data_IF_157110557677
#
_entry.id   IF_157110557677
#
_cell.length_a   1.000
_cell.length_b   1.000
_cell.length_c   1.000
_cell.angle_alpha   90.00
_cell.angle_beta   90.00
_cell.angle_gamma   90.00
#
_symmetry.space_group_name_H-M   'P 1'
#
loop_
_entity.id
_entity.type
_entity.pdbx_description
1 polymer ?
#
# COMPACT_ATOMS: atom_id res chain seq x y z
N UNK A 1 6.64 -29.49 -15.76
CA UNK A 1 7.13 -29.81 -17.00
C UNK A 1 8.34 -29.65 -16.37
N UNK A 2 9.24 -31.65 -16.94
CA UNK A 2 9.92 -31.90 -16.06
C UNK A 2 11.48 -31.81 -16.84
N UNK A 3 12.40 -30.68 -16.30
CA UNK A 3 14.05 -31.19 -16.96
C UNK A 3 14.40 -31.76 -14.98
N UNK A 4 14.98 -32.60 -15.96
CA UNK A 4 15.89 -34.05 -16.50
C UNK A 4 17.23 -32.91 -16.51
N UNK A 5 18.18 -34.03 -15.55
CA UNK A 5 19.56 -34.99 -15.80
C UNK A 5 20.73 -33.58 -15.21
N UNK A 6 21.65 -34.32 -14.75
CA UNK A 6 23.08 -35.26 -14.34
C UNK A 6 23.20 -35.56 -13.14
N UNK A 7 22.92 -36.57 -12.80
CA UNK A 7 24.04 -37.52 -11.94
C UNK A 7 25.51 -37.90 -12.24
N UNK A 8 26.60 -37.27 -12.10
CA UNK A 8 27.62 -37.56 -12.22
C UNK A 8 27.92 -39.05 -11.11
N UNK A 9 28.24 -39.70 -11.47
CA UNK A 9 29.01 -41.38 -10.74
C UNK A 9 30.28 -41.19 -11.32
N UNK A 10 30.73 -40.58 -9.97
CA UNK A 10 32.45 -40.81 -9.63
C UNK A 10 32.77 -41.81 -9.35
N UNK A 11 32.96 -43.05 -10.20
CA UNK A 11 33.85 -44.45 -9.44
C UNK A 11 35.15 -43.83 -9.47
N UNK A 12 35.55 -43.90 -8.18
CA UNK A 12 36.77 -44.32 -7.28
C UNK A 12 37.27 -45.46 -7.20
N UNK A 13 37.57 -46.05 -8.09
CA UNK A 13 38.38 -47.55 -7.84
C UNK A 13 39.56 -47.17 -6.61
N UNK A 14 39.30 -47.65 -5.59
CA UNK A 14 40.70 -47.76 -4.37
C UNK A 14 41.58 -49.12 -4.52
N UNK A 15 42.43 -48.83 -5.12
CA UNK A 15 43.73 -49.47 -5.05
C UNK A 15 44.59 -49.18 -4.14
N UNK A 16 44.41 -50.49 -3.26
CA UNK A 16 45.64 -50.41 -1.55
C UNK A 16 46.93 -50.27 -1.43
N UNK A 17 47.35 -48.94 -2.22
CA UNK A 17 48.73 -48.32 -1.56
C UNK A 17 48.98 -46.65 -1.79
N UNK A 18 48.48 -46.39 -0.64
CA UNK A 18 48.82 -44.90 0.19
C UNK A 18 47.95 -44.52 0.65
N UNK A 19 47.91 -44.86 2.51
CA UNK A 19 47.56 -44.61 3.22
C UNK A 19 47.80 -43.30 3.86
N UNK A 20 49.03 -43.08 3.64
CA UNK A 20 50.20 -42.18 4.50
C UNK A 20 50.13 -40.79 3.74
N UNK A 21 49.83 -40.78 2.73
CA UNK A 21 49.83 -39.27 2.00
C UNK A 21 48.14 -38.21 2.32
N UNK A 22 47.11 -39.32 2.63
CA UNK A 22 45.64 -38.86 2.60
C UNK A 22 45.67 -38.19 3.94
N UNK A 23 46.51 -38.59 5.12
CA UNK A 23 46.15 -38.06 6.81
C UNK A 23 46.75 -36.94 6.56
N UNK A 24 47.89 -36.15 5.65
CA UNK A 24 48.49 -35.08 6.27
C UNK A 24 47.80 -33.70 5.40
N UNK A 25 47.64 -33.45 4.24
CA UNK A 25 46.39 -32.94 3.47
C UNK A 25 44.99 -32.48 4.05
N UNK A 26 44.23 -33.83 5.02
CA UNK A 26 43.28 -33.07 5.77
C UNK A 26 43.10 -32.16 6.65
N UNK A 27 43.57 -31.65 7.14
CA UNK A 27 44.01 -30.67 8.56
C UNK A 27 44.20 -29.46 7.70
N UNK A 28 44.62 -29.44 6.53
CA UNK A 28 44.85 -27.74 5.70
C UNK A 28 43.43 -27.49 4.64
N UNK A 29 42.70 -28.61 4.33
CA UNK A 29 41.64 -28.23 3.58
C UNK A 29 40.26 -28.09 4.51
N UNK A 30 40.34 -28.37 5.87
CA UNK A 30 39.42 -27.86 6.92
C UNK A 30 39.33 -26.36 7.25
N UNK A 31 40.76 -26.24 7.30
CA UNK A 31 40.85 -24.75 7.69
C UNK A 31 41.03 -23.45 6.23
N UNK A 32 40.47 -23.68 5.61
CA UNK A 32 40.09 -22.78 4.21
C UNK A 32 38.56 -22.97 4.39
N UNK A 33 37.76 -23.37 4.87
CA UNK A 33 36.54 -23.44 5.41
C UNK A 33 35.89 -22.63 6.11
N UNK A 34 36.50 -21.83 6.99
CA UNK A 34 35.80 -21.07 7.97
C UNK A 34 36.79 -19.94 8.79
N UNK A 35 36.23 -18.65 7.33
CA UNK A 35 35.80 -17.66 7.63
C UNK A 35 35.58 -16.80 6.14
N UNK A 36 34.38 -16.13 6.10
CA UNK A 36 33.72 -15.62 6.82
C UNK A 36 32.47 -15.93 6.37
N UNK A 37 31.52 -16.33 6.73
CA UNK A 37 30.25 -15.77 6.78
C UNK A 37 30.17 -14.32 7.44
N UNK A 38 30.44 -13.86 6.28
CA UNK A 38 29.98 -12.36 6.37
C UNK A 38 28.66 -12.04 6.77
N UNK A 39 28.19 -12.43 7.57
CA UNK A 39 26.68 -11.64 8.28
C UNK A 39 26.23 -10.20 7.81
N UNK A 40 25.56 -10.38 7.04
CA UNK A 40 25.32 -9.00 6.22
C UNK A 40 23.99 -8.84 7.74
N UNK A 41 24.78 -8.19 8.35
CA UNK A 41 23.98 -7.17 9.69
C UNK A 41 23.22 -6.49 8.71
N UNK A 42 21.68 -7.09 8.23
CA UNK A 42 21.14 -5.57 8.26
C UNK A 42 20.10 -4.46 9.31
N UNK A 43 20.69 -3.45 8.75
CA UNK A 43 20.91 -3.01 10.31
C UNK A 43 19.23 -2.90 10.37
N UNK A 44 18.90 -3.23 11.85
CA UNK A 44 16.83 -3.48 12.05
C UNK A 44 16.75 -2.07 12.09
N UNK A 45 17.30 -0.76 12.20
CA UNK A 45 16.71 0.35 12.34
C UNK A 45 17.07 1.27 11.34
N UNK A 46 16.53 2.58 10.85
CA UNK A 46 16.72 3.66 10.29
C UNK A 46 16.39 4.72 11.12
N UNK A 47 16.92 5.75 10.28
CA UNK A 47 16.95 7.16 11.37
C UNK A 47 16.02 8.20 11.83
N UNK A 48 15.40 8.81 12.33
CA UNK A 48 14.71 10.06 12.19
C UNK A 48 15.53 11.32 12.74
N UNK A 49 15.04 12.49 12.28
CA UNK A 49 15.30 13.27 12.99
C UNK A 49 14.50 14.22 14.20
N UNK A 50 14.20 14.67 15.67
CA UNK A 50 14.09 14.79 16.47
C UNK A 50 13.23 16.52 16.16
N UNK A 51 12.45 16.57 15.94
CA UNK A 51 11.70 18.16 15.83
C UNK A 51 11.51 18.61 17.62
N UNK A 52 11.62 20.09 17.23
CA UNK A 52 10.57 20.66 18.59
C UNK A 52 9.56 19.99 19.12
N UNK A 53 9.13 19.54 20.06
CA UNK A 53 8.09 19.01 20.88
C UNK A 53 8.29 17.81 20.97
N UNK A 54 9.37 17.23 20.07
CA UNK A 54 9.09 15.46 20.36
C UNK A 54 9.43 15.05 21.68
N UNK A 55 9.13 13.64 22.13
CA UNK A 55 9.41 12.72 22.78
C UNK A 55 9.58 11.31 22.61
N UNK A 56 10.02 10.72 23.13
CA UNK A 56 9.96 9.21 22.13
C UNK A 56 9.11 8.99 21.86
N UNK A 57 7.66 8.83 22.84
CA UNK A 57 6.38 8.51 22.27
C UNK A 57 6.09 9.08 21.10
N UNK A 58 6.42 10.35 20.91
CA UNK A 58 6.03 11.08 19.55
C UNK A 58 6.61 10.99 18.47
N UNK A 59 7.39 10.29 18.22
CA UNK A 59 8.63 9.62 17.84
C UNK A 59 8.17 8.56 17.04
N UNK A 60 7.53 7.67 18.10
CA UNK A 60 7.04 6.24 17.54
C UNK A 60 5.86 6.66 17.13
N UNK A 61 5.14 7.23 17.24
CA UNK A 61 4.14 6.93 17.00
C UNK A 61 3.92 7.93 15.04
N UNK A 62 4.73 9.22 15.10
CA UNK A 62 5.11 9.80 13.95
C UNK A 62 5.34 8.35 12.53
N UNK A 63 6.45 7.47 13.14
CA UNK A 63 6.92 5.94 12.45
C UNK A 63 5.57 5.08 12.02
N UNK A 64 4.14 5.42 13.05
CA UNK A 64 3.16 4.42 12.91
C UNK A 64 3.79 3.12 13.97
N UNK A 65 4.57 3.37 14.95
CA UNK A 65 4.74 1.94 15.94
C UNK A 65 3.85 2.71 17.08
N UNK A 66 3.56 1.75 18.37
CA UNK A 66 3.05 1.64 19.31
C UNK A 66 3.81 1.66 20.69
N UNK A 67 3.98 2.92 20.60
CA UNK A 67 5.32 3.33 22.24
C UNK A 67 4.80 2.58 23.03
N UNK A 68 4.11 2.21 23.59
CA UNK A 68 3.85 0.85 24.42
C UNK A 68 4.67 -0.20 24.42
N UNK A 69 4.42 -0.52 22.61
CA UNK A 69 5.46 -1.94 22.11
C UNK A 69 6.81 -1.47 22.07
N UNK A 70 7.06 -0.46 21.39
CA UNK A 70 8.46 -0.11 21.04
C UNK A 70 9.35 0.95 21.82
N UNK A 71 9.25 1.12 22.74
CA UNK A 71 9.54 2.26 24.01
C UNK A 71 10.79 1.73 24.41
N UNK A 72 11.19 0.13 24.81
CA UNK A 72 12.57 -0.72 25.14
C UNK A 72 13.26 -0.68 23.88
N UNK A 73 13.07 -0.89 23.02
CA UNK A 73 14.20 -1.03 21.62
C UNK A 73 14.31 0.23 21.40
N UNK A 74 13.57 1.14 21.20
CA UNK A 74 13.99 2.73 20.87
C UNK A 74 15.04 3.00 22.39
N UNK A 75 15.13 3.06 23.35
CA UNK A 75 15.82 3.42 24.32
C UNK A 75 17.19 2.02 23.76
N UNK A 76 16.91 1.72 24.07
CA UNK A 76 18.62 0.29 23.67
C UNK A 76 19.25 0.70 22.63
N UNK A 77 18.47 1.20 21.22
CA UNK A 77 19.17 2.08 20.12
C UNK A 77 19.96 3.11 20.18
N UNK A 78 19.09 3.63 20.85
CA UNK A 78 19.62 5.20 21.56
C UNK A 78 20.31 5.36 22.87
N UNK A 79 20.94 4.28 23.58
CA UNK A 79 21.16 4.49 24.85
C UNK A 79 22.40 5.20 24.84
N UNK A 80 23.57 5.84 24.05
CA UNK A 80 24.32 7.05 24.16
C UNK A 80 23.68 8.06 23.40
N UNK A 81 22.70 8.37 23.47
CA UNK A 81 21.69 9.43 22.82
C UNK A 81 21.21 10.31 23.55
N UNK A 82 20.56 10.00 24.63
CA UNK A 82 19.57 9.93 25.65
C UNK A 82 19.80 9.87 26.95
N UNK A 83 19.68 11.51 27.65
CA UNK A 83 19.93 11.49 28.22
C UNK A 83 19.10 11.48 29.90
N UNK A 84 19.18 11.28 31.09
CA UNK A 84 17.90 10.79 31.76
C UNK A 84 16.67 10.04 31.57
N UNK A 85 17.11 8.88 30.73
CA UNK A 85 16.74 7.91 30.64
C UNK A 85 15.32 8.24 29.42
N UNK A 86 15.11 9.72 28.94
CA UNK A 86 13.88 9.86 27.96
C UNK A 86 14.16 11.38 27.47
N UNK A 87 15.35 11.86 27.70
CA UNK A 87 15.49 13.64 27.38
C UNK A 87 16.05 13.44 25.82
N UNK A 88 15.53 13.78 24.99
CA UNK A 88 15.56 13.65 23.38
C UNK A 88 16.10 15.51 22.88
N UNK A 89 17.62 15.76 22.09
CA UNK A 89 17.61 16.91 21.83
C UNK A 89 17.14 17.00 19.93
N UNK A 90 16.29 17.99 20.15
CA UNK A 90 16.35 18.86 18.59
C UNK A 90 17.09 18.99 17.90
N UNK A 91 17.27 17.78 16.28
CA UNK A 91 18.01 18.36 15.31
C UNK A 91 19.00 17.22 15.56
N UNK A 92 18.85 16.43 16.64
CA UNK A 92 19.58 14.83 16.46
C UNK A 92 18.92 13.60 16.23
N UNK A 93 19.80 12.89 15.27
CA UNK A 93 18.92 11.86 14.84
C UNK A 93 19.02 10.36 15.69
N UNK A 94 17.69 10.03 15.68
CA UNK A 94 17.49 8.91 16.77
C UNK A 94 17.35 7.40 15.58
N UNK A 95 17.55 6.26 16.25
CA UNK A 95 17.48 5.19 15.37
C UNK A 95 15.95 4.62 15.89
N UNK A 96 15.58 4.11 14.67
CA UNK A 96 13.95 3.66 14.98
C UNK A 96 13.93 1.94 14.68
N UNK A 97 13.51 1.45 15.43
CA UNK A 97 13.09 0.18 14.95
C UNK A 97 12.65 -0.61 13.82
N UNK A 98 13.36 -1.11 12.76
CA UNK A 98 12.40 -1.45 11.59
C UNK A 98 11.07 -2.98 12.44
N UNK A 99 9.97 -1.93 11.66
CA UNK A 99 9.14 -3.24 12.49
C UNK A 99 7.93 -3.12 11.27
N UNK A 100 7.29 -4.37 11.44
CA UNK A 100 5.53 -4.56 9.59
C UNK A 100 4.95 -3.49 10.44
N UNK A 101 4.75 -3.06 11.46
CA UNK A 101 3.51 -2.37 11.79
C UNK A 101 4.11 -0.78 11.63
N UNK A 102 5.30 -0.41 11.37
CA UNK A 102 5.70 0.80 10.73
C UNK A 102 4.93 1.78 9.79
N UNK A 103 4.87 2.74 9.44
CA UNK A 103 3.92 3.63 8.11
C UNK A 103 5.22 3.26 7.37
N UNK A 104 6.34 2.93 7.22
CA UNK A 104 7.00 2.68 5.76
C UNK A 104 7.26 1.16 5.22
N UNK A 105 6.22 0.19 6.33
CA UNK A 105 5.90 -1.16 5.60
C UNK A 105 4.41 -1.26 5.69
N UNK A 106 3.80 -0.25 6.39
CA UNK A 106 1.95 -0.51 6.14
C UNK A 106 2.13 0.27 4.89
N UNK A 107 2.75 1.47 4.74
CA UNK A 107 2.28 2.17 3.33
C UNK A 107 2.71 1.96 2.43
N UNK A 108 2.78 1.33 1.15
CA UNK A 108 3.75 0.73 0.42
C UNK A 108 2.82 0.99 -1.17
N UNK A 109 4.11 1.68 -1.87
CA UNK A 109 3.78 2.28 -3.22
C UNK A 109 4.66 0.80 -4.23
N UNK A 110 3.96 0.52 -5.27
CA UNK A 110 3.81 -0.60 -6.17
C UNK A 110 4.58 -0.39 -7.50
N UNK A 111 5.34 -0.41 -8.10
CA UNK A 111 5.86 -0.11 -9.23
C UNK A 111 5.65 -1.21 -10.13
N UNK A 112 4.75 -1.30 -11.40
CA UNK A 112 4.51 -2.09 -12.01
C UNK A 112 5.36 -2.98 -13.05
N UNK A 113 6.65 -1.82 -13.95
CA UNK A 113 8.04 -2.44 -14.05
C UNK A 113 8.58 -3.88 -13.26
N UNK A 114 8.72 -3.58 -12.82
CA UNK A 114 9.66 -4.34 -11.44
C UNK A 114 9.41 -5.06 -10.44
N UNK A 115 7.25 -4.70 -9.90
CA UNK A 115 7.25 -4.75 -8.98
C UNK A 115 7.89 -4.16 -7.25
N UNK A 116 8.65 -3.16 -7.34
CA UNK A 116 9.14 -2.78 -6.63
C UNK A 116 8.90 -1.73 -4.72
N UNK A 117 8.76 -2.43 -3.95
CA UNK A 117 8.02 -2.08 -3.27
C UNK A 117 9.06 -0.41 -2.69
N UNK A 118 8.39 0.45 -2.13
CA UNK A 118 8.99 1.67 -2.18
C UNK A 118 7.96 2.12 -1.03
N UNK A 119 8.19 3.31 -0.18
CA UNK A 119 7.08 3.66 1.15
C UNK A 119 7.26 4.71 0.25
N UNK A 120 5.40 4.72 0.93
CA UNK A 120 4.76 6.01 0.46
C UNK A 120 5.09 7.35 0.90
N UNK A 121 5.66 7.38 1.82
CA UNK A 121 6.05 8.38 2.64
C UNK A 121 7.63 8.11 3.57
N UNK A 122 8.60 8.75 3.81
CA UNK A 122 9.57 9.08 4.25
C UNK A 122 9.85 10.23 5.28
N UNK A 123 10.16 11.49 4.48
CA UNK A 123 10.42 12.71 5.58
C UNK A 123 9.35 13.29 5.75
N UNK A 124 8.25 12.71 5.24
CA UNK A 124 6.45 13.68 5.54
C UNK A 124 5.95 12.33 6.61
N UNK A 125 6.59 11.63 7.27
CA UNK A 125 6.35 10.65 8.10
C UNK A 125 6.25 11.16 9.85
N UNK A 126 7.15 12.85 9.67
CA UNK A 126 7.74 13.46 10.94
C UNK A 126 6.35 14.28 11.38
N UNK A 127 5.37 14.98 9.71
CA UNK A 127 3.85 15.40 10.27
C UNK A 127 2.93 14.35 10.47
N UNK A 128 3.00 13.12 10.16
CA UNK A 128 2.25 12.04 10.76
C UNK A 128 1.80 11.40 12.16
N UNK A 129 1.12 10.60 12.56
CA UNK A 129 0.78 10.34 13.93
C UNK A 129 0.22 9.57 13.80
N UNK A 130 -0.27 8.37 14.30
CA UNK A 130 -1.00 7.52 14.38
C UNK A 130 -2.62 7.80 15.54
N UNK A 131 -3.18 7.53 14.88
CA UNK A 131 -5.11 8.35 15.23
C UNK A 131 -5.58 7.27 16.30
N UNK A 132 -5.37 6.34 15.48
CA UNK A 132 -6.29 5.06 15.94
C UNK A 132 -5.92 4.10 15.50
N UNK A 133 -6.48 2.67 16.16
CA UNK A 133 -6.45 1.48 15.42
C UNK A 133 -7.90 0.84 14.68
N UNK A 134 -8.35 1.88 14.31
CA UNK A 134 -9.87 1.64 14.01
C UNK A 134 -10.03 0.78 12.76
N UNK A 135 -8.69 1.08 12.00
CA UNK A 135 -8.57 0.12 10.78
C UNK A 135 -7.40 -0.95 10.80
N UNK A 136 -7.18 -1.56 11.80
CA UNK A 136 -6.01 -2.56 12.42
C UNK A 136 -7.00 -3.81 11.65
N UNK A 137 -5.80 -4.81 11.01
CA UNK A 137 -6.05 -5.92 10.12
C UNK A 137 -6.62 -4.96 9.14
N UNK A 138 -7.23 -4.37 8.47
CA UNK A 138 -7.57 -4.26 7.30
C UNK A 138 -6.31 -3.76 6.26
N UNK A 139 -6.30 -4.26 5.11
CA UNK A 139 -5.57 -4.27 4.01
C UNK A 139 -6.39 -3.11 2.44
N UNK A 140 -6.17 -1.94 2.58
CA UNK A 140 -6.69 -1.51 1.07
C UNK A 140 -5.60 -1.95 -0.21
N UNK A 141 -5.95 -1.91 -1.56
CA UNK A 141 -5.31 -1.41 -2.49
C UNK A 141 -6.00 -0.34 -3.36
N UNK A 142 -5.16 0.95 -3.63
CA UNK A 142 -5.80 1.94 -4.50
C UNK A 142 -4.85 1.79 -5.77
N UNK A 143 -5.75 1.95 -6.80
CA UNK A 143 -5.39 1.73 -8.01
C UNK A 143 -6.28 3.46 -8.76
N UNK A 144 -5.02 4.22 -9.36
CA UNK A 144 -5.31 5.37 -9.90
C UNK A 144 -4.89 5.81 -11.20
N UNK A 145 -6.13 5.80 -12.14
CA UNK A 145 -6.41 6.13 -13.24
C UNK A 145 -6.73 7.38 -13.81
N UNK A 146 -5.16 7.85 -13.87
CA UNK A 146 -5.54 9.38 -13.91
C UNK A 146 -5.33 10.40 -15.94
N UNK A 147 -5.92 10.03 -16.58
CA UNK A 147 -5.82 10.38 -17.94
C UNK A 147 -4.61 11.63 -17.86
N UNK A 148 -5.08 12.54 -17.04
CA UNK A 148 -4.59 14.07 -17.03
C UNK A 148 -3.71 14.06 -16.48
N UNK A 149 -2.89 13.24 -15.60
CA UNK A 149 -1.77 13.15 -14.57
C UNK A 149 -0.62 14.43 -15.17
N UNK A 150 -0.51 14.58 -15.97
CA UNK A 150 0.73 15.42 -16.53
C UNK A 150 -0.15 17.14 -16.36
N UNK A 151 -0.93 17.23 -16.36
CA UNK A 151 -1.61 18.39 -16.34
C UNK A 151 -2.50 18.85 -15.19
N UNK A 152 -2.42 17.91 -14.37
CA UNK A 152 -2.99 18.43 -12.53
C UNK A 152 -2.34 16.99 -11.83
N UNK A 153 -2.29 17.76 -10.69
CA UNK A 153 -2.29 16.42 -9.32
C UNK A 153 -3.43 16.24 -7.97
N UNK A 154 -4.07 16.44 -8.71
CA UNK A 154 -5.36 16.21 -7.69
C UNK A 154 -5.65 14.64 -7.55
N UNK A 155 -5.69 13.45 -8.30
CA UNK A 155 -5.73 12.55 -7.90
C UNK A 155 -4.27 11.56 -7.43
N UNK A 156 -3.29 12.18 -7.59
CA UNK A 156 -2.32 12.08 -6.88
C UNK A 156 -2.45 12.38 -5.73
N UNK A 157 -2.66 13.95 -5.06
CA UNK A 157 -2.72 14.19 -4.09
C UNK A 157 -3.84 13.99 -3.02
N UNK A 158 -4.81 12.97 -3.57
CA UNK A 158 -6.09 12.53 -3.06
C UNK A 158 -5.92 11.22 -2.45
N UNK A 159 -4.59 10.58 -4.22
CA UNK A 159 -4.91 8.86 -3.35
C UNK A 159 -3.75 8.92 -2.67
N UNK A 160 -2.75 10.03 -2.38
CA UNK A 160 -2.02 9.87 -1.25
C UNK A 160 -2.43 10.33 -0.20
N UNK A 161 -3.10 11.54 -0.01
CA UNK A 161 -3.57 11.37 1.52
C UNK A 161 -4.70 10.57 1.47
N UNK A 162 -5.38 10.24 0.78
CA UNK A 162 -6.27 9.00 1.19
C UNK A 162 -5.56 7.74 1.85
N UNK A 163 -3.97 7.39 1.50
CA UNK A 163 -2.92 6.33 1.66
C UNK A 163 -2.71 6.88 2.91
N UNK A 164 -2.54 8.10 3.11
CA UNK A 164 -1.94 8.78 4.38
C UNK A 164 -3.09 8.45 5.98
N UNK A 165 -4.58 9.04 5.73
CA UNK A 165 -5.45 8.87 6.38
C UNK A 165 -5.89 7.24 6.74
N UNK A 166 -5.98 6.59 5.62
CA UNK A 166 -6.16 5.25 6.26
C UNK A 166 -4.97 4.44 6.65
N UNK A 167 -3.44 4.34 6.51
CA UNK A 167 -2.42 4.81 7.72
C UNK A 167 -2.58 4.67 9.12
N UNK A 168 -2.86 5.90 9.38
CA UNK A 168 -3.04 6.66 10.34
C UNK A 168 -4.18 6.07 11.25
N UNK A 169 -4.84 5.70 10.70
CA UNK A 169 -6.11 4.51 11.32
C UNK A 169 -5.57 3.28 11.59
N UNK A 170 -4.73 2.80 10.77
CA UNK A 170 -3.69 1.37 11.23
C UNK A 170 -3.85 0.82 10.36
N UNK A 171 -4.40 0.80 8.78
CA UNK A 171 -4.49 -0.36 8.00
C UNK A 171 -2.80 -0.03 7.24
N UNK A 172 -2.97 -0.72 6.36
CA UNK A 172 -1.81 -1.29 5.55
C UNK A 172 -2.72 -1.11 3.89
N UNK A 173 -1.57 -0.44 3.35
CA UNK A 173 -1.84 0.13 2.08
C UNK A 173 -1.09 0.19 1.01
N UNK A 174 -1.92 -0.55 -0.07
CA UNK A 174 -0.81 -0.65 -1.24
C UNK A 174 -1.28 0.26 -2.20
N UNK A 175 -0.38 1.25 -2.94
CA UNK A 175 -0.60 2.59 -3.92
C UNK A 175 0.20 1.92 -5.28
N UNK A 176 -0.90 1.57 -6.64
CA UNK A 176 -0.17 0.75 -7.24
C UNK A 176 -0.44 2.01 -8.40
N UNK A 177 0.93 2.53 -8.60
CA UNK A 177 0.96 4.10 -9.71
C UNK A 177 0.94 3.39 -11.12
N UNK A 178 0.49 3.93 -12.28
CA UNK A 178 0.56 3.80 -13.50
C UNK A 178 2.14 4.54 -14.19
N UNK A 179 3.17 3.67 -15.07
CA UNK A 179 4.21 4.36 -14.96
C UNK A 179 3.93 5.59 -15.55
N UNK A 180 4.88 6.58 -15.76
CA UNK A 180 4.45 7.81 -16.83
C UNK A 180 4.57 7.51 -18.25
N UNK A 181 5.02 6.20 -18.47
CA UNK A 181 5.55 5.77 -19.99
C UNK A 181 3.88 5.78 -20.98
N UNK A 182 3.51 7.25 -21.58
CA UNK A 182 2.86 7.22 -22.43
C UNK A 182 2.90 5.96 -23.62
N UNK A 183 1.55 5.40 -23.76
CA UNK A 183 1.50 4.14 -24.70
C UNK A 183 1.77 4.49 -25.88
N UNK A 184 2.41 4.26 -26.94
CA UNK A 184 3.19 4.26 -28.08
C UNK A 184 1.33 3.87 -28.93
N UNK A 185 1.68 5.30 -29.77
CA UNK A 185 0.26 5.15 -30.67
C UNK A 185 -0.18 4.14 -31.69
N UNK A 186 1.05 3.20 -31.91
CA UNK A 186 0.32 1.83 -32.64
C UNK A 186 0.33 0.62 -31.70
N UNK A 187 0.38 0.73 -30.58
CA UNK A 187 0.10 -0.68 -29.70
C UNK A 187 -0.85 -0.71 -28.53
N UNK A 188 -1.46 0.74 -28.65
CA UNK A 188 -2.63 1.15 -27.22
C UNK A 188 -3.31 0.21 -26.47
N UNK A 189 -3.77 -1.08 -27.65
CA UNK A 189 -4.98 -1.77 -27.24
C UNK A 189 -4.26 -2.91 -26.24
N UNK A 190 -2.91 -3.82 -26.92
CA UNK A 190 -2.02 -4.87 -26.19
C UNK A 190 -1.44 -4.27 -25.11
N UNK A 191 -0.96 -2.99 -24.55
CA UNK A 191 -0.55 -3.03 -24.17
C UNK A 191 -0.92 -2.62 -22.58
N UNK A 192 -2.67 -1.46 -22.91
CA UNK A 192 -3.73 -1.47 -22.35
C UNK A 192 -4.00 -3.01 -21.31
N UNK A 193 -3.83 -3.96 -21.97
CA UNK A 193 -4.61 -5.20 -21.56
C UNK A 193 -2.99 -6.28 -20.64
N UNK A 194 -2.23 -6.00 -21.60
CA UNK A 194 -0.95 -6.03 -20.56
C UNK A 194 -0.75 -5.65 -19.09
N UNK A 195 -0.98 -4.07 -19.05
CA UNK A 195 -0.80 -3.59 -17.76
C UNK A 195 -1.83 -3.92 -16.99
N UNK A 196 -3.09 -4.42 -17.11
CA UNK A 196 -4.49 -4.85 -16.58
C UNK A 196 -3.62 -6.24 -15.87
N UNK A 197 -3.12 -6.99 -16.60
CA UNK A 197 -3.19 -8.03 -16.09
C UNK A 197 -1.79 -7.66 -14.83
N UNK A 198 -0.93 -7.35 -15.36
CA UNK A 198 0.06 -7.16 -13.96
C UNK A 198 -0.11 -6.22 -12.80
N UNK A 199 -1.60 -5.50 -12.98
CA UNK A 199 -2.44 -5.10 -11.75
C UNK A 199 -2.55 -6.10 -10.62
N UNK A 200 -3.72 -6.99 -11.97
CA UNK A 200 -4.18 -8.05 -10.93
C UNK A 200 -2.88 -8.71 -10.58
N UNK A 201 -2.37 -9.26 -11.50
CA UNK A 201 -1.07 -10.35 -10.47
C UNK A 201 -0.35 -10.13 -9.30
N UNK A 202 -0.22 -8.51 -9.30
CA UNK A 202 0.97 -7.89 -8.24
C UNK A 202 -0.25 -7.51 -7.16
N UNK A 203 -1.59 -7.24 -6.99
CA UNK A 203 -2.76 -7.04 -6.10
C UNK A 203 -2.93 -8.44 -5.67
N UNK A 204 -3.02 -9.43 -6.31
CA UNK A 204 -3.41 -10.89 -6.15
C UNK A 204 -2.17 -11.45 -5.28
N UNK A 205 -1.15 -11.19 -5.55
CA UNK A 205 -0.15 -11.44 -4.71
C UNK A 205 0.24 -11.17 -3.41
N UNK A 206 -0.17 -9.81 -3.30
CA UNK A 206 -0.53 -8.92 -2.25
C UNK A 206 -1.63 -9.56 -1.37
N UNK A 207 -2.56 -9.84 -1.87
CA UNK A 207 -4.31 -10.28 -1.42
C UNK A 207 -3.84 -11.78 -0.55
N UNK A 208 -2.75 -12.70 -0.85
CA UNK A 208 -2.56 -13.70 -0.61
C UNK A 208 -1.74 -13.66 1.04
N UNK A 209 -0.59 -12.90 0.47
CA UNK A 209 0.62 -12.24 1.64
C UNK A 209 -0.36 -11.79 2.40
N UNK A 210 -1.67 -11.10 2.69
CA UNK A 210 -2.17 -10.84 3.46
C UNK A 210 -3.78 -11.74 4.09
N UNK A 211 -3.35 -12.66 3.49
CA UNK A 211 -4.86 -13.69 3.76
C UNK A 211 -5.21 -13.81 5.31
N UNK A 212 -6.34 -13.90 5.55
CA UNK A 212 -7.28 -13.59 7.31
C UNK A 212 -7.72 -12.09 7.13
N UNK A 213 -6.81 -11.01 6.95
CA UNK A 213 -6.85 -9.49 6.75
C UNK A 213 -8.68 -9.49 6.29
N UNK A 214 -8.91 -8.11 6.53
CA UNK A 214 -10.11 -7.51 5.51
C UNK A 214 -9.10 -6.89 4.55
N UNK A 215 -9.90 -6.84 3.27
CA UNK A 215 -9.52 -6.42 2.17
C UNK A 215 -10.37 -5.83 1.56
N UNK A 216 -10.13 -4.88 0.73
CA UNK A 216 -10.61 -4.24 -0.45
C UNK A 216 -10.32 -3.48 -1.49
N UNK A 217 -10.19 -3.15 -2.77
CA UNK A 217 -9.43 -2.52 -3.93
C UNK A 217 -10.50 -1.83 -4.20
N UNK A 218 -9.97 -0.57 -4.07
CA UNK A 218 -10.71 0.76 -4.84
C UNK A 218 -9.52 1.04 -5.77
N UNK A 219 -10.99 1.32 -6.80
CA UNK A 219 -10.19 1.85 -8.20
C UNK A 219 -10.54 3.29 -8.67
N UNK A 220 -9.82 4.47 -8.54
CA UNK A 220 -10.04 5.46 -8.72
C UNK A 220 -9.68 6.22 -10.39
N UNK A 221 -10.57 6.39 -10.91
CA UNK A 221 -11.19 6.94 -12.34
C UNK A 221 -11.02 8.21 -12.77
N UNK A 222 -10.15 9.63 -12.87
CA UNK A 222 -10.64 10.45 -13.37
C UNK A 222 -10.82 10.57 -15.08
N UNK A 223 -11.91 11.14 -15.45
CA UNK A 223 -12.41 11.43 -16.15
C UNK A 223 -11.97 12.73 -16.87
N UNK A 224 -10.62 12.97 -17.65
CA UNK A 224 -10.83 14.54 -18.03
C UNK A 224 -9.46 15.28 -16.92
N UNK A 225 -9.21 16.77 -17.03
CA UNK A 225 -8.65 17.23 -15.94
C UNK A 225 -9.85 18.22 -15.29
N UNK A 226 -9.58 17.50 -13.81
CA UNK A 226 -10.24 18.07 -13.04
C UNK A 226 -9.94 19.52 -12.48
N UNK A 227 -10.55 20.51 -12.66
CA UNK A 227 -11.05 21.69 -12.13
C UNK A 227 -11.23 22.37 -11.28
N UNK A 228 -11.05 23.71 -10.29
CA UNK A 228 -11.18 23.66 -9.14
C UNK A 228 -13.07 24.03 -9.41
N UNK A 229 -13.93 23.89 -8.36
CA UNK A 229 -15.13 24.69 -8.54
C UNK A 229 -15.93 23.00 -7.78
N UNK A 230 -16.91 22.35 -9.03
CA UNK A 230 -17.61 21.37 -8.66
C UNK A 230 -17.39 20.28 -9.64
N UNK A 231 -17.46 18.90 -9.22
CA UNK A 231 -17.22 17.86 -9.79
C UNK A 231 -18.38 16.82 -9.50
N UNK A 232 -18.63 15.79 -10.52
CA UNK A 232 -19.34 14.90 -10.45
C UNK A 232 -18.57 13.44 -9.92
N UNK A 233 -19.19 12.91 -9.53
CA UNK A 233 -18.70 11.26 -8.40
C UNK A 233 -19.94 10.55 -8.73
N UNK A 234 -19.24 9.25 -8.87
CA UNK A 234 -20.02 8.07 -8.77
C UNK A 234 -19.52 6.45 -8.15
N UNK A 235 -19.89 5.98 -7.80
CA UNK A 235 -19.11 5.10 -6.54
C UNK A 235 -19.91 3.24 -7.15
N UNK A 236 -19.02 2.31 -7.89
CA UNK A 236 -19.76 1.48 -8.59
C UNK A 236 -19.11 0.13 -7.94
N UNK A 237 -20.00 -0.94 -8.05
CA UNK A 237 -19.95 -1.79 -7.64
C UNK A 237 -19.76 -3.37 -8.52
N UNK A 238 -19.62 -4.42 -8.47
CA UNK A 238 -19.59 -5.51 -9.16
C UNK A 238 -21.10 -6.30 -8.74
N UNK A 239 -22.09 -6.58 -9.27
CA UNK A 239 -23.56 -6.79 -9.12
C UNK A 239 -23.42 -8.17 -8.28
N UNK A 240 -22.87 -8.87 -8.75
CA UNK A 240 -22.96 -10.37 -7.43
C UNK A 240 -22.37 -10.32 -6.22
N UNK A 241 -21.43 -8.89 -6.14
CA UNK A 241 -21.06 -8.81 -4.28
C UNK A 241 -21.31 -7.91 -3.65
N UNK A 242 -21.71 -8.81 -2.67
CA UNK A 242 -22.83 -8.10 -1.10
C UNK A 242 -21.35 -7.20 -0.62
N UNK A 243 -20.19 -7.60 -0.71
CA UNK A 243 -19.42 -7.01 0.05
C UNK A 243 -19.19 -5.78 -0.75
N UNK A 244 -19.06 -5.63 -1.86
CA UNK A 244 -18.57 -4.57 -2.91
C UNK A 244 -19.76 -3.80 -2.84
N UNK A 245 -20.64 -4.25 -3.00
CA UNK A 245 -22.50 -2.95 -2.86
C UNK A 245 -22.31 -2.67 -1.35
N UNK A 246 -21.89 -2.92 0.08
CA UNK A 246 -21.51 -2.04 1.31
C UNK A 246 -20.44 -1.25 1.13
N UNK A 247 -19.55 -1.57 0.82
CA UNK A 247 -18.32 -0.93 0.83
C UNK A 247 -18.44 0.38 -0.54
N UNK A 248 -19.27 0.23 -1.62
CA UNK A 248 -19.37 1.15 -2.35
C UNK A 248 -20.50 2.31 -1.63
N UNK A 249 -21.72 1.93 -1.35
CA UNK A 249 -22.62 2.33 -0.23
C UNK A 249 -22.18 3.39 0.36
N UNK A 250 -21.64 2.91 1.23
CA UNK A 250 -20.86 3.55 2.59
C UNK A 250 -19.85 4.84 1.43
N UNK A 251 -19.47 4.91 1.23
CA UNK A 251 -18.39 5.77 0.44
C UNK A 251 -19.98 6.85 -0.15
N UNK A 252 -20.12 6.28 -1.11
CA UNK A 252 -21.42 6.98 -1.89
C UNK A 252 -22.39 8.16 -0.86
N UNK A 253 -22.65 7.04 0.38
CA UNK A 253 -24.02 8.02 1.08
C UNK A 253 -22.66 9.14 1.89
N UNK A 254 -21.28 9.01 2.40
CA UNK A 254 -20.75 9.78 2.81
C UNK A 254 -20.88 11.34 1.49
N UNK A 255 -20.52 10.83 0.26
CA UNK A 255 -20.88 11.90 -1.20
C UNK A 255 -22.18 12.35 -0.86
N UNK A 256 -23.21 11.78 -0.88
CA UNK A 256 -24.73 12.25 -0.90
C UNK A 256 -24.77 13.32 0.64
N UNK A 257 -24.49 13.19 1.72
CA UNK A 257 -24.54 13.91 2.37
C UNK A 257 -23.31 15.09 2.45
N UNK A 258 -22.02 15.18 1.57
CA UNK A 258 -21.68 16.47 1.50
C UNK A 258 -22.10 17.20 -0.02
N UNK A 259 -23.02 16.79 -1.13
CA UNK A 259 -23.21 16.89 -2.11
C UNK A 259 -23.57 18.27 -1.83
N UNK A 260 -22.88 19.13 -3.20
CA UNK A 260 -23.55 20.76 -3.73
C UNK A 260 -24.84 20.90 -4.09
N UNK A 261 -25.96 19.68 -4.13
CA UNK A 261 -26.81 20.10 -4.81
C UNK A 261 -28.03 19.28 -3.83
N UNK A 262 -29.21 20.20 -3.60
CA UNK A 262 -30.28 19.39 -2.58
C UNK A 262 -30.88 18.47 -3.17
N UNK A 263 -30.67 17.72 -3.92
CA UNK A 263 -31.52 16.88 -4.98
C UNK A 263 -31.75 15.79 -3.50
N UNK A 264 -33.09 14.75 -3.85
CA UNK A 264 -33.19 13.82 -2.97
C UNK A 264 -32.90 12.68 -3.79
N UNK A 265 -31.31 11.97 -3.47
CA UNK A 265 -30.85 10.45 -3.83
C UNK A 265 -31.81 9.09 -3.79
N UNK A 266 -32.25 9.11 -4.74
CA UNK A 266 -32.60 7.59 -4.58
C UNK A 266 -31.52 7.16 -4.31
N UNK A 267 -32.01 5.30 -3.59
CA UNK A 267 -30.64 3.99 -3.74
C UNK A 267 -30.46 4.11 -4.98
N UNK A 268 -29.17 4.94 -5.49
CA UNK A 268 -28.54 4.39 -6.74
C UNK A 268 -27.70 3.77 -6.43
N UNK A 269 -28.04 2.55 -7.11
CA UNK A 269 -27.18 1.22 -7.24
C UNK A 269 -26.10 0.70 -8.29
N UNK A 270 -25.09 1.80 -8.43
CA UNK A 270 -24.31 1.62 -9.68
C UNK A 270 -23.23 0.36 -9.48
N UNK A 271 -23.51 -0.24 -10.96
CA UNK A 271 -23.24 -1.71 -11.48
C UNK A 271 -22.06 -1.41 -12.34
N UNK A 272 -20.72 -2.10 -11.96
CA UNK A 272 -19.70 -2.05 -13.41
C UNK A 272 -20.26 -2.11 -15.00
N UNK A 273 -20.92 -1.32 -15.45
CA UNK A 273 -21.08 -1.41 -16.49
C UNK A 273 -20.28 -1.57 -17.83
N UNK A 274 -18.33 -1.07 -17.51
CA UNK A 274 -18.09 -1.26 -18.91
C UNK A 274 -16.96 -2.34 -18.22
N UNK A 275 -16.27 -2.75 -20.01
CA UNK A 275 -15.80 -4.49 -19.99
C UNK A 275 -14.34 -4.51 -18.70
N UNK A 276 -14.21 -2.68 -18.99
CA UNK A 276 -12.25 -3.36 -17.80
C UNK A 276 -12.48 -3.38 -16.59
N UNK A 277 -13.18 -2.73 -15.83
CA UNK A 277 -13.82 -2.97 -14.60
C UNK A 277 -14.50 -4.43 -14.26
N UNK A 278 -15.47 -4.94 -15.14
CA UNK A 278 -15.97 -6.03 -15.12
C UNK A 278 -14.69 -6.55 -15.12
N UNK A 279 -13.69 -7.15 -15.82
CA UNK A 279 -12.49 -8.07 -15.97
C UNK A 279 -11.66 -7.54 -14.80
N UNK A 280 -11.37 -6.53 -14.49
CA UNK A 280 -10.52 -6.44 -13.08
C UNK A 280 -11.46 -6.76 -12.01
N UNK A 281 -12.89 -6.90 -11.90
CA UNK A 281 -13.89 -7.19 -11.11
C UNK A 281 -13.68 -9.01 -10.79
N UNK A 282 -13.67 -9.69 -12.24
CA UNK A 282 -13.76 -11.04 -12.05
C UNK A 282 -12.18 -11.55 -11.93
N UNK A 283 -10.81 -11.12 -11.93
CA UNK A 283 -9.78 -11.53 -11.85
C UNK A 283 -8.91 -11.23 -10.89
N UNK A 284 -9.13 -10.09 -9.91
CA UNK A 284 -9.12 -9.98 -8.79
C UNK A 284 -9.36 -10.55 -7.53
N UNK A 285 -8.65 -11.25 -6.52
CA UNK A 285 -9.37 -11.56 -5.35
C UNK A 285 -9.59 -10.57 -4.45
N UNK A 286 -9.23 -9.63 -4.38
CA UNK A 286 -9.90 -8.20 -3.08
C UNK A 286 -11.34 -8.27 -3.68
N UNK A 287 -12.62 -7.82 -2.74
CA UNK A 287 -13.53 -7.11 -3.25
C UNK A 287 -13.45 -5.80 -4.21
N UNK A 288 -13.62 -5.54 -5.52
CA UNK A 288 -13.45 -4.25 -5.56
C UNK A 288 -14.20 -3.41 -5.99
N UNK A 289 -14.23 -1.77 -6.00
CA UNK A 289 -15.52 -0.90 -6.12
C UNK A 289 -14.43 0.45 -7.07
N UNK A 290 -15.31 1.45 -7.81
CA UNK A 290 -14.96 2.18 -8.57
C UNK A 290 -15.14 3.21 -8.15
N UNK A 291 -14.45 4.39 -7.49
CA UNK A 291 -14.67 5.84 -7.65
C UNK A 291 -14.50 6.33 -9.22
N UNK A 292 -15.13 7.23 -9.48
CA UNK A 292 -15.06 7.79 -10.77
C UNK A 292 -15.37 8.96 -10.26
N UNK A 293 -14.81 10.04 -11.17
CA UNK A 293 -14.63 11.62 -10.60
C UNK A 293 -14.68 12.43 -12.34
N UNK A 294 -15.42 13.35 -12.24
CA UNK A 294 -15.00 13.96 -13.51
C UNK A 294 -15.89 15.20 -13.36
N UNK A 295 -15.05 16.45 -14.67
CA UNK A 295 -16.13 17.56 -14.68
C UNK A 295 -17.37 17.35 -14.55
N UNK A 296 -18.25 18.59 -13.57
CA UNK A 296 -19.43 18.60 -13.69
C UNK A 296 -20.35 18.87 -15.23
N UNK A 297 -20.64 18.00 -15.51
CA UNK A 297 -21.58 18.09 -16.90
C UNK A 297 -22.87 19.01 -16.81
N UNK A 298 -23.06 19.63 -17.62
CA UNK A 298 -24.73 20.60 -17.34
C UNK A 298 -25.96 19.33 -17.92
N UNK A 299 -25.58 18.18 -17.81
CA UNK A 299 -26.85 17.25 -17.46
C UNK A 299 -25.68 16.00 -16.74
N UNK A 300 -25.23 16.53 -15.73
CA UNK A 300 -24.85 15.57 -14.78
C UNK A 300 -25.73 14.51 -14.26
N UNK A 301 -25.72 13.29 -15.21
CA UNK A 301 -26.24 11.73 -14.86
C UNK A 301 -27.34 11.85 -13.81
N UNK A 302 -28.17 11.83 -13.59
CA UNK A 302 -29.09 11.84 -12.34
C UNK A 302 -28.88 10.72 -11.28
N UNK A 303 -27.86 9.85 -11.30
CA UNK A 303 -26.74 8.93 -10.96
C UNK A 303 -25.52 9.64 -10.42
N UNK A 304 -24.95 10.50 -10.71
CA UNK A 304 -23.83 11.60 -10.52
C UNK A 304 -23.79 12.26 -9.20
N UNK A 305 -23.23 12.14 -7.58
CA UNK A 305 -22.99 12.91 -7.05
C UNK A 305 -22.16 14.56 -7.00
N UNK A 306 -22.99 15.40 -7.48
CA UNK A 306 -21.90 16.85 -7.43
C UNK A 306 -21.54 17.49 -6.04
N UNK A 307 -19.98 17.20 -6.11
CA UNK A 307 -19.13 17.50 -4.81
C UNK A 307 -18.48 18.72 -5.23
N UNK A 308 -17.29 19.16 -4.30
CA UNK A 308 -16.55 20.38 -3.99
C UNK A 308 -15.36 19.55 -4.33
N UNK A 309 -14.41 20.38 -5.34
CA UNK A 309 -13.35 19.36 -5.51
C UNK A 309 -12.10 20.19 -4.76
N UNK A 310 -12.81 20.01 -3.22
CA UNK A 310 -11.56 20.74 -2.27
C UNK A 310 -11.06 18.85 -2.23
N UNK A 311 -9.70 19.05 -2.09
CA UNK A 311 -9.02 17.66 -1.94
C UNK A 311 -8.67 16.92 -0.25
N UNK A 312 -8.76 17.72 0.29
CA UNK A 312 -8.64 17.42 1.96
C UNK A 312 -10.05 16.96 2.31
N UNK A 313 -10.87 18.01 1.70
CA UNK A 313 -12.63 17.32 2.27
C UNK A 313 -12.82 15.83 1.34
N UNK A 314 -12.61 15.68 0.70
CA UNK A 314 -12.82 14.93 -0.55
C UNK A 314 -12.16 13.64 -0.06
N UNK A 315 -10.57 13.71 0.40
CA UNK A 315 -9.79 12.85 0.99
C UNK A 315 -10.74 12.28 2.03
N UNK A 316 -11.32 12.89 3.08
CA UNK A 316 -11.64 12.70 4.18
C UNK A 316 -12.85 11.75 4.39
N UNK A 317 -14.02 12.39 3.29
CA UNK A 317 -15.17 12.08 2.74
C UNK A 317 -14.81 9.98 2.74
N UNK A 318 -13.98 9.81 1.37
CA UNK A 318 -13.61 8.63 1.29
C UNK A 318 -12.76 8.11 2.38
N UNK A 319 -12.44 8.28 3.25
CA UNK A 319 -11.78 7.53 4.51
C UNK A 319 -13.21 7.40 5.18
N UNK A 320 -14.25 8.22 6.13
CA UNK A 320 -15.29 8.28 6.29
C UNK A 320 -15.79 7.13 6.01
N UNK A 321 -16.24 7.17 4.80
CA UNK A 321 -17.09 6.02 3.99
C UNK A 321 -16.14 4.41 4.39
N UNK A 322 -15.01 4.50 3.78
CA UNK A 322 -14.36 3.26 4.30
C UNK A 322 -14.12 2.84 5.57
N UNK A 323 -13.69 3.91 6.66
CA UNK A 323 -13.64 3.65 8.32
C UNK A 323 -15.31 2.72 8.60
N UNK A 324 -16.12 3.36 7.72
CA UNK A 324 -17.91 2.74 8.35
C UNK A 324 -18.06 1.86 7.42
N UNK A 325 -17.59 1.48 6.54
CA UNK A 325 -17.30 -0.17 5.97
C UNK A 325 -16.92 -1.43 6.88
N UNK A 326 -15.80 -0.52 7.33
CA UNK A 326 -15.21 -1.35 8.36
C UNK A 326 -15.69 -2.17 9.39
N UNK A 327 -16.39 -0.70 10.35
CA UNK A 327 -16.71 -1.06 11.53
C UNK A 327 -18.18 -1.77 11.38
N UNK A 328 -18.65 -1.34 10.17
CA UNK A 328 -19.90 -1.96 10.04
C UNK A 328 -20.31 -3.61 9.96
N UNK A 329 -18.80 -4.44 9.89
CA UNK A 329 -18.43 -5.75 9.73
C UNK A 329 -18.27 -6.46 11.34
N UNK A 330 -17.60 -5.46 11.92
CA UNK A 330 -17.10 -5.84 13.46
C UNK A 330 -17.98 -5.89 14.62
N UNK A 331 -19.47 -4.81 14.05
CA UNK A 331 -20.72 -5.16 14.35
C UNK A 331 -21.04 -6.55 14.40
N UNK A 332 -21.32 -7.01 12.96
CA UNK A 332 -21.91 -7.96 12.73
C UNK A 332 -21.18 -9.53 13.24
N UNK A 333 -20.62 -9.67 13.31
CA UNK A 333 -19.24 -10.53 13.90
C UNK A 333 -19.65 -10.98 15.71
#
# INVERSE_FOLDING_TARGET
>A
MIFAFHRIFIIFAVHPSNETLFMKLLPTFLLWVSMPCLLLAQNDYYTVVAQKGDGIFSILRKQGLDPVKYYEDFLTLNTEDIKDGSMLHVGREYKIPQAMDSFKKTGVRVQMKDETENPIFDKELAEMSLKSKALKNAVYYIVAENQAKSQNKFIDDVTTGLAAELMVHGATVYVFDDTDEKPSTENMKSEKTERMGQYIEAINKRYLQNTGKYQRLLLIRANGLIENGNMDVAVYHHNKSEKGQRFAENIQNVFKKHSVSNRSYKDIKMIFEDKNSLYLAKNTLPTVSLLTIGNRSKASAEDHIPVRSDKKAFTNWITNGILKDYADITIEE
#
